data_IF_625547527780
#
_entry.id   IF_625547527780
#
_cell.length_a   1.000
_cell.length_b   1.000
_cell.length_c   1.000
_cell.angle_alpha   90.00
_cell.angle_beta   90.00
_cell.angle_gamma   90.00
#
_symmetry.space_group_name_H-M   'P 1'
#
loop_
_entity.id
_entity.type
_entity.pdbx_description
1 polymer ?
#
# COMPACT_ATOMS: atom_id res chain seq x y z
N UNK A 1 -6.70 -20.46 -83.97
CA UNK A 1 -6.97 -19.20 -82.96
C UNK A 1 -7.01 -20.05 -82.01
N UNK A 2 -8.49 -20.36 -81.55
CA UNK A 2 -8.71 -21.05 -80.38
C UNK A 2 -8.24 -22.40 -79.87
N UNK A 3 -7.61 -22.97 -80.28
CA UNK A 3 -6.39 -23.87 -79.61
C UNK A 3 -5.04 -23.08 -78.78
N UNK A 4 -4.35 -22.08 -79.30
CA UNK A 4 -3.39 -21.39 -79.43
C UNK A 4 -3.95 -20.79 -77.61
N UNK A 5 -4.86 -20.07 -77.65
CA UNK A 5 -5.72 -19.45 -76.15
C UNK A 5 -6.00 -20.77 -74.91
N UNK A 6 -6.46 -21.95 -75.53
CA UNK A 6 -6.29 -22.97 -74.17
C UNK A 6 -4.58 -23.24 -74.06
N UNK A 7 -3.91 -23.40 -75.09
CA UNK A 7 -2.89 -24.08 -74.89
C UNK A 7 -1.64 -23.02 -73.42
N UNK A 8 -1.65 -21.52 -73.92
CA UNK A 8 -1.78 -20.04 -72.92
C UNK A 8 -2.26 -20.21 -71.63
N UNK A 9 -3.62 -20.48 -71.45
CA UNK A 9 -4.21 -20.51 -70.26
C UNK A 9 -3.40 -22.27 -69.43
N UNK A 10 -3.61 -23.26 -70.27
CA UNK A 10 -2.83 -24.72 -69.47
C UNK A 10 -1.38 -23.68 -68.66
N UNK A 11 -0.21 -23.23 -69.42
CA UNK A 11 0.68 -22.69 -69.49
C UNK A 11 0.71 -21.83 -68.22
N UNK A 12 -0.64 -21.09 -68.10
CA UNK A 12 -0.78 -20.04 -67.05
C UNK A 12 -1.07 -20.75 -65.79
N UNK A 13 -1.89 -21.63 -65.65
CA UNK A 13 -2.23 -22.27 -64.95
C UNK A 13 -0.85 -23.51 -64.18
N UNK A 14 -0.25 -23.74 -65.21
CA UNK A 14 0.89 -24.57 -64.94
C UNK A 14 1.93 -23.87 -63.95
N UNK A 15 2.17 -22.00 -64.30
CA UNK A 15 2.94 -20.98 -63.19
C UNK A 15 2.45 -21.22 -62.36
N UNK A 16 1.01 -20.80 -62.15
CA UNK A 16 0.34 -20.61 -60.62
C UNK A 16 1.12 -21.60 -59.69
N UNK A 17 1.34 -22.88 -60.05
CA UNK A 17 1.67 -23.95 -59.39
C UNK A 17 2.74 -23.47 -58.34
N UNK A 18 3.37 -22.94 -58.21
CA UNK A 18 4.73 -22.50 -57.70
C UNK A 18 4.57 -21.21 -56.75
N UNK A 19 3.63 -20.51 -56.69
CA UNK A 19 3.01 -19.13 -55.49
C UNK A 19 2.28 -19.07 -55.17
N UNK A 20 1.23 -20.46 -54.62
CA UNK A 20 0.38 -20.57 -53.61
C UNK A 20 1.16 -22.25 -52.99
N UNK A 21 2.58 -22.10 -52.54
CA UNK A 21 2.81 -22.08 -51.83
C UNK A 21 2.20 -21.23 -50.84
N UNK A 22 1.44 -21.56 -49.48
CA UNK A 22 1.18 -20.93 -48.47
C UNK A 22 2.18 -20.67 -47.71
N UNK A 23 2.88 -19.54 -47.92
CA UNK A 23 3.94 -18.75 -46.72
C UNK A 23 3.48 -19.16 -45.25
N UNK A 24 4.64 -20.42 -44.90
CA UNK A 24 4.36 -20.86 -43.77
C UNK A 24 4.64 -19.39 -42.72
N UNK A 25 3.71 -18.86 -42.42
CA UNK A 25 3.11 -17.73 -41.45
C UNK A 25 4.63 -18.38 -40.21
N UNK A 26 5.85 -17.99 -40.58
CA UNK A 26 6.75 -17.92 -39.79
C UNK A 26 5.71 -17.49 -38.19
N UNK A 27 6.39 -18.35 -37.27
CA UNK A 27 4.98 -17.97 -35.59
C UNK A 27 5.93 -16.43 -35.43
N UNK A 28 6.60 -15.92 -35.89
CA UNK A 28 7.33 -14.66 -35.74
C UNK A 28 6.76 -14.00 -36.54
N UNK A 29 6.62 -13.80 -37.87
CA UNK A 29 5.37 -13.11 -38.86
C UNK A 29 4.30 -13.12 -38.36
N UNK A 30 3.46 -14.45 -37.70
CA UNK A 30 2.20 -14.51 -36.87
C UNK A 30 2.05 -13.47 -35.59
N UNK A 31 3.27 -13.98 -35.11
CA UNK A 31 3.25 -12.94 -33.69
C UNK A 31 3.26 -11.38 -34.28
N UNK A 32 4.11 -10.68 -35.12
CA UNK A 32 4.13 -9.46 -35.35
C UNK A 32 2.43 -8.75 -36.29
N UNK A 33 1.76 -9.40 -36.93
CA UNK A 33 0.75 -9.68 -37.82
C UNK A 33 -0.34 -9.61 -36.78
N UNK A 34 0.08 -10.12 -35.78
CA UNK A 34 -0.98 -10.25 -34.38
C UNK A 34 -0.97 -9.38 -33.11
N UNK A 35 0.01 -8.77 -33.33
CA UNK A 35 0.51 -7.87 -32.34
C UNK A 35 0.27 -8.34 -31.00
N UNK A 36 0.93 -9.85 -30.38
CA UNK A 36 1.21 -10.05 -29.34
C UNK A 36 2.50 -10.65 -28.84
N UNK A 37 2.61 -9.43 -28.52
CA UNK A 37 4.26 -9.48 -28.36
C UNK A 37 4.21 -8.94 -26.87
N UNK A 38 3.58 -10.03 -25.95
CA UNK A 38 3.59 -9.77 -24.51
C UNK A 38 1.55 -9.33 -24.30
N UNK A 39 1.45 -8.99 -23.29
CA UNK A 39 -0.10 -8.40 -22.74
C UNK A 39 0.14 -7.35 -22.03
N UNK A 40 -0.87 -6.51 -22.21
CA UNK A 40 -1.03 -5.43 -21.16
C UNK A 40 -2.02 -5.32 -20.13
N UNK A 41 -2.08 -5.23 -18.74
CA UNK A 41 -3.38 -5.58 -18.27
C UNK A 41 -3.28 -4.18 -17.44
N UNK A 42 -4.16 -3.47 -17.58
CA UNK A 42 -4.71 -1.93 -17.24
C UNK A 42 -5.87 -2.28 -16.14
N UNK A 43 -5.07 -2.25 -14.64
CA UNK A 43 -6.19 -2.57 -13.67
C UNK A 43 -6.50 -0.99 -12.82
N UNK A 44 -7.68 -0.30 -13.72
CA UNK A 44 -8.64 0.53 -13.84
C UNK A 44 -9.77 0.70 -13.29
N UNK A 45 -10.27 2.13 -12.04
CA UNK A 45 -11.42 2.31 -11.17
C UNK A 45 -10.68 2.72 -10.07
N UNK A 46 -11.64 3.72 -9.20
CA UNK A 46 -11.30 3.66 -7.90
C UNK A 46 -12.10 2.95 -6.84
N UNK A 47 -11.45 2.93 -5.95
CA UNK A 47 -11.96 2.08 -4.75
C UNK A 47 -12.39 3.32 -3.67
N UNK A 48 -13.86 3.16 -3.27
CA UNK A 48 -14.47 4.20 -2.16
C UNK A 48 -14.98 2.89 -0.93
N UNK A 49 -14.81 3.39 -0.23
CA UNK A 49 -15.32 2.03 0.96
C UNK A 49 -15.40 2.89 2.66
N UNK A 50 -16.62 2.63 2.78
CA UNK A 50 -16.23 3.10 4.78
C UNK A 50 -15.97 1.55 4.59
N UNK A 51 -15.15 1.17 5.98
CA UNK A 51 -14.63 -0.02 6.33
C UNK A 51 -14.63 0.00 7.83
N UNK A 52 -15.59 -0.68 8.16
CA UNK A 52 -15.93 -1.31 9.73
C UNK A 52 -15.71 -2.74 9.78
N UNK A 53 -14.72 -2.37 10.80
CA UNK A 53 -13.58 -3.73 11.17
C UNK A 53 -14.42 -4.17 12.75
N UNK A 54 -15.30 -5.21 12.81
CA UNK A 54 -15.77 -5.55 13.87
C UNK A 54 -14.54 -6.45 15.11
N UNK A 55 -14.63 -5.64 16.13
CA UNK A 55 -13.60 -6.81 16.72
C UNK A 55 -15.25 -7.68 17.97
N UNK A 56 -15.39 -8.51 17.78
CA UNK A 56 -16.53 -9.36 18.02
C UNK A 56 -16.37 -10.02 19.50
N UNK A 57 -14.95 -10.82 20.04
CA UNK A 57 -14.93 -11.21 21.24
C UNK A 57 -14.00 -9.70 22.10
N UNK A 58 -13.67 -9.05 21.51
CA UNK A 58 -13.20 -7.64 22.33
C UNK A 58 -11.77 -7.95 22.60
N UNK A 59 -11.05 -7.05 23.44
CA UNK A 59 -10.07 -6.90 24.36
C UNK A 59 -9.44 -7.98 25.19
N UNK A 60 -9.18 -9.47 25.11
CA UNK A 60 -9.02 -9.99 26.42
C UNK A 60 -7.66 -10.42 26.91
N UNK A 61 -7.54 -10.47 27.84
CA UNK A 61 -6.15 -10.24 28.80
C UNK A 61 -5.44 -11.63 28.65
N UNK A 62 -4.02 -12.03 27.97
CA UNK A 62 -3.29 -12.85 27.77
C UNK A 62 -2.63 -12.94 29.59
N UNK A 63 -3.02 -14.42 29.02
CA UNK A 63 -1.96 -14.79 30.61
C UNK A 63 -0.41 -15.67 30.35
N UNK A 64 0.55 -14.78 31.11
CA UNK A 64 1.65 -15.20 30.95
C UNK A 64 2.39 -16.82 30.74
N UNK A 65 2.47 -17.30 29.89
CA UNK A 65 3.11 -18.57 30.28
C UNK A 65 4.09 -19.28 29.14
N UNK A 66 4.82 -18.82 28.37
CA UNK A 66 5.45 -18.98 27.36
C UNK A 66 6.84 -19.11 27.60
N UNK A 67 8.27 -19.66 27.37
CA UNK A 67 9.20 -19.43 27.94
C UNK A 67 10.00 -18.38 27.08
N UNK A 68 9.40 -17.74 26.12
CA UNK A 68 10.02 -16.58 25.44
C UNK A 68 8.75 -16.12 24.96
N UNK A 69 7.90 -15.82 25.37
CA UNK A 69 6.11 -15.35 25.91
C UNK A 69 6.74 -13.77 25.72
N UNK A 70 5.27 -12.93 24.99
CA UNK A 70 5.23 -11.74 26.15
C UNK A 70 4.85 -11.98 27.51
N UNK A 71 4.75 -10.62 27.88
CA UNK A 71 4.34 -10.70 29.88
C UNK A 71 2.71 -10.45 29.16
N UNK A 72 2.51 -11.13 30.82
CA UNK A 72 0.89 -10.73 30.68
C UNK A 72 0.48 -9.56 30.61
N UNK A 73 -0.32 -9.50 29.25
CA UNK A 73 -0.97 -8.49 29.01
C UNK A 73 -2.33 -8.09 29.78
N UNK A 74 -2.39 -6.45 30.83
CA UNK A 74 -2.60 -6.06 31.55
C UNK A 74 -4.47 -6.43 31.71
N UNK A 75 -5.01 -6.86 32.82
CA UNK A 75 -6.41 -6.92 32.92
C UNK A 75 -7.25 -6.17 32.26
N UNK A 76 -8.84 -6.31 32.24
CA UNK A 76 -9.96 -5.38 31.74
C UNK A 76 -9.62 -4.43 32.85
N UNK A 77 -9.79 -4.70 34.26
CA UNK A 77 -10.00 -3.58 35.17
C UNK A 77 -8.71 -3.14 35.30
N UNK A 78 -7.69 -3.44 35.06
CA UNK A 78 -6.42 -2.77 35.29
C UNK A 78 -6.76 -1.72 33.83
N UNK A 79 -6.87 -1.90 33.07
CA UNK A 79 -7.21 -0.48 31.96
C UNK A 79 -8.06 0.35 32.44
N UNK A 80 -8.97 -0.28 33.16
CA UNK A 80 -10.29 1.15 33.29
C UNK A 80 -11.30 0.36 32.98
N UNK A 81 -11.50 -0.74 32.31
CA UNK A 81 -12.66 -1.43 31.70
C UNK A 81 -13.67 -1.58 32.76
N UNK A 82 -15.08 -1.28 32.80
CA UNK A 82 -15.88 -1.13 33.91
C UNK A 82 -16.55 -2.55 33.15
N UNK A 83 -16.78 -2.64 32.21
CA UNK A 83 -17.97 -4.07 31.88
C UNK A 83 -17.16 -5.33 32.01
N UNK A 84 -18.29 -6.23 32.18
CA UNK A 84 -17.52 -6.98 32.93
C UNK A 84 -18.03 -8.47 32.03
N UNK A 85 -19.22 -8.41 31.03
CA UNK A 85 -19.88 -9.89 30.58
C UNK A 85 -19.37 -9.80 28.73
N UNK A 86 -19.18 -10.57 28.31
CA UNK A 86 -18.76 -10.89 26.38
C UNK A 86 -19.53 -10.52 25.82
N UNK A 87 -20.69 -10.15 26.26
CA UNK A 87 -21.58 -10.13 24.95
C UNK A 87 -22.15 -8.44 25.23
N UNK A 88 -21.26 -7.39 25.97
CA UNK A 88 -21.22 -6.12 25.74
C UNK A 88 -19.75 -5.53 25.27
N UNK A 89 -18.65 -6.36 25.86
CA UNK A 89 -17.25 -5.97 24.81
C UNK A 89 -17.05 -5.35 23.78
N UNK A 90 -17.43 -6.01 22.48
CA UNK A 90 -16.94 -5.82 21.23
C UNK A 90 -17.00 -4.51 20.84
N UNK A 91 -15.70 -4.00 19.96
CA UNK A 91 -15.25 -2.80 19.62
C UNK A 91 -15.27 -2.94 18.26
N UNK A 92 -15.58 -1.84 17.48
CA UNK A 92 -15.24 -1.62 16.07
C UNK A 92 -14.02 -0.56 16.06
N UNK A 93 -13.44 -0.89 14.89
CA UNK A 93 -12.39 0.45 13.83
C UNK A 93 -13.46 0.50 12.96
N UNK A 94 -13.58 2.07 12.99
CA UNK A 94 -14.27 2.46 11.71
C UNK A 94 -13.24 3.67 10.73
N UNK A 95 -13.25 3.20 9.17
CA UNK A 95 -12.54 4.23 8.61
C UNK A 95 -13.86 4.80 7.56
N UNK A 96 -13.96 6.02 7.72
CA UNK A 96 -15.13 6.74 7.42
C UNK A 96 -14.63 7.74 5.89
N UNK A 97 -15.14 6.80 5.25
CA UNK A 97 -14.49 7.64 3.65
C UNK A 97 -13.11 7.57 3.41
N UNK A 98 -12.77 5.96 3.11
CA UNK A 98 -12.09 5.37 2.71
C UNK A 98 -11.56 5.65 1.14
N UNK A 99 -10.40 5.26 0.68
CA UNK A 99 -10.43 5.35 -0.79
C UNK A 99 -8.78 5.32 -0.91
N UNK A 100 -9.02 4.87 -2.38
CA UNK A 100 -8.11 4.39 -3.51
C UNK A 100 -8.15 5.17 -4.70
N UNK A 101 -7.35 6.31 -5.15
CA UNK A 101 -7.71 7.20 -6.28
C UNK A 101 -6.46 7.12 -7.18
N UNK A 102 -6.78 6.99 -8.74
CA UNK A 102 -6.01 7.89 -9.69
C UNK A 102 -6.23 9.21 -9.64
N UNK A 103 -5.60 10.10 -9.11
CA UNK A 103 -6.28 11.80 -9.25
C UNK A 103 -5.72 12.30 -10.35
N UNK A 104 -4.42 11.36 -10.61
CA UNK A 104 -3.89 12.41 -12.21
C UNK A 104 -4.84 12.76 -12.89
N UNK A 105 -4.30 14.36 -13.38
CA UNK A 105 -4.54 14.81 -14.23
C UNK A 105 -5.50 14.29 -15.67
N UNK A 106 -5.07 12.59 -16.38
CA UNK A 106 -4.97 11.76 -16.94
C UNK A 106 -5.03 10.79 -16.19
N UNK A 107 -6.04 10.12 -15.60
CA UNK A 107 -6.09 8.80 -15.40
C UNK A 107 -5.74 7.48 -16.08
N UNK A 108 -4.86 6.53 -16.02
CA UNK A 108 -4.06 5.67 -16.79
C UNK A 108 -4.28 4.49 -15.69
N UNK A 109 -4.91 4.13 -14.92
CA UNK A 109 -4.45 3.23 -13.94
C UNK A 109 -3.48 2.35 -13.50
N UNK A 110 -3.68 1.81 -12.77
CA UNK A 110 -2.12 0.63 -12.66
C UNK A 110 -1.88 -0.43 -14.22
N UNK A 111 -0.88 -0.06 -14.41
CA UNK A 111 -0.65 -0.85 -16.02
C UNK A 111 0.32 -1.73 -15.86
N UNK A 112 0.52 -2.93 -15.84
CA UNK A 112 0.98 -4.02 -15.77
C UNK A 112 1.77 -4.67 -17.68
N UNK A 113 2.93 -4.78 -17.77
CA UNK A 113 3.50 -5.00 -18.79
C UNK A 113 3.73 -6.51 -18.81
N UNK A 114 3.41 -7.80 -19.14
CA UNK A 114 4.13 -8.93 -19.30
C UNK A 114 4.44 -9.72 -20.54
N UNK A 115 5.84 -9.52 -20.93
CA UNK A 115 6.51 -9.98 -22.48
C UNK A 115 7.32 -10.70 -22.17
N UNK A 116 7.95 -11.80 -23.44
CA UNK A 116 8.83 -12.64 -22.71
C UNK A 116 9.83 -12.77 -24.32
N UNK A 117 11.24 -12.03 -23.59
CA UNK A 117 12.38 -12.61 -24.91
C UNK A 117 13.06 -13.35 -24.46
N UNK A 118 13.67 -14.18 -26.27
CA UNK A 118 14.84 -15.07 -26.08
C UNK A 118 16.25 -14.64 -25.78
N UNK A 119 16.21 -13.46 -25.87
CA UNK A 119 17.35 -12.45 -25.26
C UNK A 119 18.23 -13.24 -25.53
N UNK A 120 19.06 -13.48 -26.91
CA UNK A 120 20.15 -14.38 -27.63
C UNK A 120 20.46 -15.17 -27.56
N UNK A 121 19.54 -16.08 -26.46
CA UNK A 121 19.76 -17.56 -25.71
C UNK A 121 19.24 -17.70 -24.68
N UNK A 122 19.82 -16.58 -23.58
CA UNK A 122 19.24 -16.49 -22.27
C UNK A 122 18.09 -15.78 -21.90
N UNK A 123 16.83 -16.57 -22.28
CA UNK A 123 15.37 -15.98 -21.93
C UNK A 123 15.01 -15.76 -20.56
N UNK A 124 14.18 -14.07 -20.80
CA UNK A 124 13.70 -13.65 -20.04
C UNK A 124 11.82 -13.63 -20.03
N UNK A 125 11.08 -13.56 -18.82
CA UNK A 125 10.26 -12.67 -18.49
C UNK A 125 10.29 -12.06 -17.73
N UNK A 126 9.90 -10.66 -18.64
CA UNK A 126 9.50 -9.77 -17.82
C UNK A 126 8.05 -8.97 -17.27
N UNK A 127 8.42 -8.58 -16.07
CA UNK A 127 7.16 -8.11 -15.46
C UNK A 127 6.99 -6.76 -15.02
N UNK A 128 7.17 -5.63 -15.65
CA UNK A 128 6.91 -4.48 -15.35
C UNK A 128 5.33 -4.08 -15.39
N UNK A 129 5.40 -3.00 -14.01
CA UNK A 129 4.45 -2.40 -13.54
C UNK A 129 4.90 -1.07 -12.88
N UNK A 130 3.72 -0.24 -13.61
CA UNK A 130 3.45 1.08 -13.57
C UNK A 130 2.01 1.77 -12.55
N UNK A 131 2.67 2.20 -11.79
CA UNK A 131 1.71 3.14 -11.47
C UNK A 131 1.24 4.27 -12.25
N UNK A 132 -0.10 4.95 -11.86
CA UNK A 132 -0.69 6.45 -12.73
C UNK A 132 0.52 7.30 -11.88
N UNK A 133 0.18 8.98 -12.65
CA UNK A 133 1.53 9.42 -12.42
C UNK A 133 0.87 10.31 -10.87
N UNK A 134 0.02 10.11 -10.20
CA UNK A 134 -0.50 10.30 -9.04
C UNK A 134 -1.42 9.31 -8.44
N UNK A 135 -1.16 8.44 -7.76
CA UNK A 135 -2.33 7.06 -6.94
C UNK A 135 -2.46 8.22 -5.43
N UNK A 136 -3.47 8.16 -4.85
CA UNK A 136 -3.84 8.71 -3.83
C UNK A 136 -4.22 7.89 -2.49
N UNK A 137 -3.97 7.42 -1.42
CA UNK A 137 -4.78 6.99 -0.64
C UNK A 137 -5.49 7.73 -0.02
N UNK A 138 -6.68 7.51 0.40
CA UNK A 138 -7.24 8.25 1.80
C UNK A 138 -7.96 7.47 2.94
N UNK A 139 -7.30 7.35 4.25
CA UNK A 139 -7.83 6.36 5.11
C UNK A 139 -9.32 6.60 5.81
N UNK A 140 -9.60 7.82 5.43
CA UNK A 140 -10.88 8.65 6.08
C UNK A 140 -10.53 8.99 7.45
N UNK A 141 -11.59 9.17 8.08
CA UNK A 141 -11.22 9.76 9.52
C UNK A 141 -11.00 8.45 10.32
N UNK A 142 -10.39 8.46 11.26
CA UNK A 142 -10.36 7.01 12.09
C UNK A 142 -11.08 6.92 13.29
N UNK A 143 -11.66 6.36 13.34
CA UNK A 143 -12.98 5.92 14.67
C UNK A 143 -12.49 4.86 15.78
N UNK A 144 -12.79 4.45 16.70
CA UNK A 144 -13.32 3.25 17.98
C UNK A 144 -14.74 3.66 18.36
N UNK A 145 -15.51 2.84 18.34
CA UNK A 145 -16.75 2.57 18.07
C UNK A 145 -17.22 1.32 19.23
N UNK A 146 -18.57 1.49 19.86
CA UNK A 146 -19.26 0.52 20.28
C UNK A 146 -19.45 -0.56 18.74
N UNK A 147 -19.45 -2.02 18.87
CA UNK A 147 -19.98 -2.55 17.67
C UNK A 147 -21.39 -2.94 18.43
N UNK A 148 -22.50 -3.26 17.19
CA UNK A 148 -23.53 -3.46 17.20
C UNK A 148 -23.49 -5.16 17.12
N UNK A 149 -22.28 -5.78 16.61
CA UNK A 149 -22.46 -7.16 16.45
C UNK A 149 -21.71 -7.64 17.24
N UNK A 150 -22.20 -7.75 18.53
CA UNK A 150 -22.21 -8.44 19.74
C UNK A 150 -22.01 -10.10 20.04
N UNK A 151 -22.38 -11.06 19.10
CA UNK A 151 -22.55 -12.28 18.89
C UNK A 151 -21.11 -12.45 18.06
N UNK A 152 -19.85 -13.59 18.38
CA UNK A 152 -18.98 -14.30 17.57
C UNK A 152 -19.68 -14.63 16.22
N UNK A 153 -20.62 -15.17 16.73
CA UNK A 153 -21.74 -16.23 15.51
C UNK A 153 -22.86 -15.71 14.91
N UNK A 154 -22.57 -14.06 14.80
CA UNK A 154 -23.54 -13.66 13.77
C UNK A 154 -23.50 -13.84 12.80
N UNK A 155 -24.66 -15.35 11.93
CA UNK A 155 -24.49 -15.84 10.13
C UNK A 155 -25.36 -14.90 9.96
N UNK A 156 -25.71 -13.46 9.75
CA UNK A 156 -26.43 -12.92 8.91
C UNK A 156 -25.46 -11.60 8.38
N UNK A 157 -25.89 -11.54 6.95
CA UNK A 157 -25.09 -10.47 6.61
C UNK A 157 -25.70 -8.73 6.29
N UNK A 158 -26.83 -9.28 7.26
CA UNK A 158 -27.30 -7.79 7.54
C UNK A 158 -27.00 -7.04 8.78
N UNK A 159 -26.66 -5.54 8.48
CA UNK A 159 -25.96 -4.33 9.35
C UNK A 159 -24.72 -4.24 9.60
N UNK A 160 -23.67 -4.85 8.86
CA UNK A 160 -22.50 -5.45 8.82
C UNK A 160 -20.85 -4.31 8.79
N UNK A 161 -22.43 -2.81 9.13
CA UNK A 161 -21.62 -1.67 9.36
C UNK A 161 -22.52 -1.07 10.36
N UNK A 162 -22.85 -1.78 11.44
CA UNK A 162 -23.68 -1.27 12.13
C UNK A 162 -23.27 -1.00 13.55
N UNK A 163 -22.85 0.41 14.14
CA UNK A 163 -22.18 0.76 14.66
C UNK A 163 -22.28 2.29 15.90
N UNK A 164 -21.87 2.39 17.29
CA UNK A 164 -22.46 2.94 17.81
C UNK A 164 -21.41 3.90 18.79
N UNK A 165 -21.95 5.29 19.21
CA UNK A 165 -20.64 5.72 20.15
C UNK A 165 -19.60 6.29 19.64
N UNK A 166 -18.93 6.69 18.11
CA UNK A 166 -17.75 6.43 18.03
C UNK A 166 -17.56 8.03 18.48
N UNK A 167 -15.68 7.45 18.94
CA UNK A 167 -14.68 8.46 19.22
C UNK A 167 -13.20 8.67 18.16
N UNK A 168 -13.35 9.70 17.84
CA UNK A 168 -12.18 10.55 16.69
C UNK A 168 -10.89 9.41 17.16
N UNK A 169 -9.94 9.09 16.81
CA UNK A 169 -8.45 8.34 17.11
C UNK A 169 -7.48 9.35 16.27
N UNK A 170 -7.60 9.09 14.82
CA UNK A 170 -7.02 9.93 13.80
C UNK A 170 -7.64 10.59 12.93
N UNK A 171 -7.14 11.62 12.58
CA UNK A 171 -7.47 12.40 11.33
C UNK A 171 -7.37 11.57 10.29
N UNK A 172 -7.93 12.52 9.07
CA UNK A 172 -7.66 11.49 7.41
C UNK A 172 -6.27 11.70 7.05
N UNK A 173 -5.84 10.32 7.09
CA UNK A 173 -4.33 10.53 6.39
C UNK A 173 -4.65 10.25 4.76
N UNK A 174 -3.61 11.49 4.07
CA UNK A 174 -3.47 11.32 2.61
C UNK A 174 -2.47 10.90 2.63
N UNK A 175 -1.96 9.56 2.01
CA UNK A 175 -1.00 9.18 1.22
C UNK A 175 -1.04 9.66 -0.10
N UNK A 176 0.07 9.98 -0.97
CA UNK A 176 0.57 10.01 -2.29
C UNK A 176 1.14 9.65 -2.86
N UNK A 177 1.39 8.83 -3.66
CA UNK A 177 2.42 8.39 -4.58
C UNK A 177 2.69 8.48 -5.59
N UNK A 178 3.35 8.91 -6.54
CA UNK A 178 3.28 10.22 -7.50
C UNK A 178 3.96 8.43 -8.12
N UNK A 179 4.49 8.87 -9.74
CA UNK A 179 4.97 7.82 -10.75
C UNK A 179 6.07 6.96 -10.30
N UNK A 180 5.45 5.46 -10.64
CA UNK A 180 6.65 4.52 -9.74
C UNK A 180 6.46 3.18 -10.81
N UNK A 181 7.60 2.77 -10.86
CA UNK A 181 7.75 1.40 -11.89
C UNK A 181 8.43 0.33 -11.52
N UNK A 182 8.38 -0.51 -11.78
CA UNK A 182 8.94 -1.89 -11.08
C UNK A 182 9.55 -3.38 -12.07
N UNK A 183 10.16 -3.51 -12.23
CA UNK A 183 10.60 -4.99 -12.72
C UNK A 183 10.81 -6.17 -12.06
N UNK A 184 10.21 -6.97 -12.64
CA UNK A 184 10.55 -8.60 -12.24
C UNK A 184 10.86 -9.36 -13.14
N UNK A 185 11.88 -9.84 -12.91
CA UNK A 185 12.34 -10.47 -14.28
C UNK A 185 12.67 -12.06 -13.77
N UNK A 186 12.13 -12.64 -14.61
CA UNK A 186 12.07 -14.46 -14.45
C UNK A 186 13.25 -14.82 -15.43
N UNK A 187 13.51 -16.18 -15.54
CA UNK A 187 14.93 -16.61 -16.33
C UNK A 187 16.08 -16.08 -15.74
N UNK A 188 16.90 -15.94 -17.52
CA UNK A 188 18.17 -15.04 -16.80
C UNK A 188 17.60 -13.72 -16.64
N UNK A 189 19.04 -13.24 -15.28
CA UNK A 189 18.90 -11.68 -14.62
C UNK A 189 19.70 -10.64 -15.62
N UNK A 190 19.53 -10.54 -16.53
CA UNK A 190 20.35 -9.62 -17.52
C UNK A 190 20.32 -8.27 -16.50
N UNK A 191 19.31 -7.71 -16.04
CA UNK A 191 19.38 -6.44 -14.91
C UNK A 191 19.97 -6.35 -14.06
N UNK A 192 20.59 -7.60 -13.58
CA UNK A 192 21.78 -8.03 -12.10
C UNK A 192 21.51 -8.30 -11.23
N UNK A 193 19.78 -8.33 -10.85
CA UNK A 193 19.11 -9.15 -10.15
C UNK A 193 17.62 -10.19 -10.54
N UNK A 194 17.11 -10.03 -9.35
CA UNK A 194 15.68 -11.20 -10.02
C UNK A 194 14.82 -10.49 -10.11
N UNK A 195 14.49 -9.29 -8.98
CA UNK A 195 13.75 -7.97 -8.78
C UNK A 195 14.78 -7.11 -8.75
N UNK A 196 14.22 -6.27 -9.22
CA UNK A 196 14.22 -4.74 -9.17
C UNK A 196 13.13 -3.85 -9.18
N UNK A 197 13.39 -2.79 -8.13
CA UNK A 197 12.38 -1.88 -7.73
C UNK A 197 13.17 -0.72 -8.14
N UNK A 198 12.88 -0.41 -9.37
CA UNK A 198 13.18 1.22 -9.87
C UNK A 198 12.39 2.09 -10.28
N UNK A 199 12.60 3.20 -9.26
CA UNK A 199 11.14 4.37 -9.30
C UNK A 199 11.60 5.43 -8.15
N UNK A 200 11.08 6.78 -8.81
CA UNK A 200 11.00 8.25 -7.87
C UNK A 200 9.68 8.54 -7.19
N UNK A 201 9.45 8.04 -6.10
CA UNK A 201 8.31 9.19 -5.76
C UNK A 201 8.34 10.32 -5.77
N UNK A 202 7.51 11.14 -6.88
CA UNK A 202 8.30 12.45 -6.88
C UNK A 202 7.86 13.29 -5.40
N UNK A 203 8.45 14.39 -5.20
CA UNK A 203 8.34 14.94 -4.06
C UNK A 203 8.24 13.86 -2.79
N UNK A 204 8.84 12.78 -2.86
CA UNK A 204 8.92 11.86 -1.99
C UNK A 204 7.74 11.04 -1.45
N UNK A 205 7.28 10.00 -0.49
CA UNK A 205 6.15 9.97 0.48
C UNK A 205 5.52 10.99 1.38
N UNK A 206 4.87 11.55 1.09
CA UNK A 206 3.96 12.62 2.02
C UNK A 206 2.70 11.96 2.38
N UNK A 207 2.60 12.28 3.89
CA UNK A 207 1.55 12.28 4.16
C UNK A 207 1.47 13.45 4.91
N UNK A 208 -0.11 14.45 4.71
CA UNK A 208 -0.81 14.98 5.32
C UNK A 208 -1.64 15.33 6.35
N UNK A 209 -1.57 15.98 7.34
CA UNK A 209 -2.78 16.75 8.28
C UNK A 209 -2.46 15.58 9.70
N UNK A 210 -1.53 14.68 10.19
CA UNK A 210 -1.60 13.54 10.88
C UNK A 210 -1.90 14.31 12.57
N UNK A 211 -3.24 14.11 12.90
CA UNK A 211 -3.45 14.34 14.43
C UNK A 211 -3.77 12.65 14.94
N UNK A 212 -3.19 12.21 15.57
CA UNK A 212 -2.83 11.10 16.63
C UNK A 212 -4.07 12.06 18.46
N UNK A 213 -5.23 11.78 18.38
CA UNK A 213 -6.02 12.17 19.51
C UNK A 213 -5.75 11.19 20.72
N UNK A 214 -5.64 12.64 21.81
CA UNK A 214 -5.63 11.26 23.36
C UNK A 214 -7.12 10.98 23.89
N UNK A 215 -7.56 9.93 23.62
CA UNK A 215 -9.06 9.61 24.23
C UNK A 215 -9.21 10.52 25.55
N UNK A 216 -10.66 10.39 25.73
CA UNK A 216 -10.97 11.47 27.15
C UNK A 216 -10.98 10.60 28.14
N UNK A 217 -9.66 10.61 29.01
CA UNK A 217 -9.55 10.05 30.66
C UNK A 217 -9.80 11.07 31.88
N UNK A 218 -10.28 10.55 32.46
CA UNK A 218 -10.57 11.34 33.76
C UNK A 218 -9.15 11.16 34.91
N UNK A 219 -8.59 10.67 34.30
CA UNK A 219 -6.77 11.32 35.19
C UNK A 219 -5.80 11.99 34.19
N UNK A 220 -5.62 12.63 34.88
CA UNK A 220 -4.08 13.24 33.57
C UNK A 220 -3.22 12.32 33.88
N UNK A 221 -2.15 12.17 32.78
CA UNK A 221 -1.34 11.42 32.92
C UNK A 221 0.32 11.66 33.68
N UNK A 222 0.19 10.40 34.59
CA UNK A 222 1.49 10.69 35.60
C UNK A 222 2.86 10.11 35.09
N UNK A 223 3.85 11.23 35.25
CA UNK A 223 4.95 11.35 34.34
C UNK A 223 5.45 11.31 36.17
N UNK A 224 6.38 9.58 36.56
CA UNK A 224 7.07 9.86 37.90
C UNK A 224 6.44 10.62 38.80
N UNK A 225 7.06 11.24 39.64
CA UNK A 225 6.32 11.92 41.15
C UNK A 225 5.77 13.07 40.70
N UNK A 226 5.75 13.54 39.35
CA UNK A 226 4.55 15.15 39.10
C UNK A 226 3.31 14.39 37.83
N UNK A 227 2.25 14.73 38.29
CA UNK A 227 1.53 14.84 37.34
C UNK A 227 1.91 15.56 36.09
N UNK A 228 2.57 15.23 35.12
CA UNK A 228 1.97 16.63 33.74
C UNK A 228 1.15 17.15 33.74
N UNK A 229 0.71 18.31 33.87
CA UNK A 229 -0.61 19.15 33.52
C UNK A 229 -1.65 18.63 32.98
N UNK A 230 -2.81 18.63 33.54
CA UNK A 230 -3.94 17.88 32.98
C UNK A 230 -4.39 18.87 32.16
N UNK A 231 -4.55 18.69 30.73
CA UNK A 231 -4.88 19.39 29.65
C UNK A 231 -6.44 19.63 29.82
N UNK A 232 -7.05 20.39 30.42
CA UNK A 232 -8.55 20.33 31.11
C UNK A 232 -9.39 20.99 30.02
N UNK A 233 -9.69 20.11 28.68
CA UNK A 233 -10.36 20.56 27.52
C UNK A 233 -9.96 19.25 26.32
N UNK A 234 -11.27 18.80 25.76
CA UNK A 234 -11.46 17.32 24.95
C UNK A 234 -12.44 17.94 24.11
N UNK A 235 -12.81 18.62 22.49
CA UNK A 235 -13.47 18.71 21.83
C UNK A 235 -13.82 17.85 21.00
N UNK A 236 -14.65 16.79 20.80
CA UNK A 236 -15.28 16.39 20.08
C UNK A 236 -16.48 16.95 19.88
N UNK A 237 -17.41 16.45 18.87
CA UNK A 237 -19.09 17.22 18.27
C UNK A 237 -19.29 18.11 19.28
N UNK A 238 -19.39 18.10 20.66
CA UNK A 238 -20.34 19.00 21.40
C UNK A 238 -19.09 19.92 22.22
N UNK A 239 -18.15 20.12 22.24
CA UNK A 239 -17.55 21.31 22.14
C UNK A 239 -16.09 21.84 23.52
N UNK A 240 -15.27 21.14 23.49
CA UNK A 240 -14.49 21.23 24.78
C UNK A 240 -12.89 22.05 24.36
N UNK A 241 -12.05 21.21 23.97
CA UNK A 241 -10.28 21.24 23.08
C UNK A 241 -9.81 20.16 22.37
N UNK A 242 -9.39 19.19 21.91
CA UNK A 242 -8.77 17.83 21.72
C UNK A 242 -7.19 18.07 21.87
N UNK A 243 -6.31 17.23 22.89
CA UNK A 243 -5.30 17.20 22.80
C UNK A 243 -4.59 15.69 21.97
N UNK A 244 -3.39 16.17 21.87
CA UNK A 244 -2.95 15.17 20.96
C UNK A 244 -1.42 15.16 20.78
N UNK A 245 -0.74 14.39 20.02
CA UNK A 245 0.31 14.38 18.80
C UNK A 245 -0.22 15.02 17.08
N UNK A 246 0.06 16.41 17.01
CA UNK A 246 -0.40 16.93 15.95
C UNK A 246 1.03 17.55 15.08
N UNK A 247 0.96 16.77 14.00
CA UNK A 247 1.49 17.10 12.64
C UNK A 247 1.25 17.82 11.79
N UNK A 248 1.96 18.89 11.01
CA UNK A 248 1.50 19.65 9.53
C UNK A 248 1.86 18.52 8.73
N UNK A 249 2.81 17.35 8.81
CA UNK A 249 3.25 16.33 7.72
C UNK A 249 3.78 15.47 7.82
N UNK A 250 4.22 14.50 7.63
CA UNK A 250 5.42 13.66 7.28
C UNK A 250 5.89 13.62 6.07
N UNK A 251 7.44 13.56 5.97
CA UNK A 251 7.62 13.30 4.40
C UNK A 251 9.08 12.21 4.50
N UNK A 252 9.18 11.26 3.41
CA UNK A 252 9.99 10.40 3.45
C UNK A 252 10.56 10.95 1.94
N UNK A 253 11.92 11.06 2.10
CA UNK A 253 12.93 11.14 1.30
C UNK A 253 14.25 10.43 1.14
N UNK A 254 14.77 10.63 -0.20
CA UNK A 254 16.34 9.72 -0.39
C UNK A 254 17.33 11.12 0.07
N UNK A 255 17.93 10.75 1.18
CA UNK A 255 19.02 12.05 1.19
C UNK A 255 19.52 12.78 0.26
N UNK A 256 19.61 13.80 0.34
CA UNK A 256 20.08 15.33 -0.89
C UNK A 256 19.18 15.02 -1.98
N UNK A 257 17.83 14.21 -1.88
CA UNK A 257 17.24 14.62 -2.95
C UNK A 257 16.10 15.20 -2.89
N UNK A 258 14.85 15.72 -4.18
CA UNK A 258 13.65 16.00 -3.61
C UNK A 258 12.73 14.69 -3.85
N UNK A 259 12.79 13.87 -4.14
CA UNK A 259 11.89 12.59 -4.17
C UNK A 259 12.36 11.54 -3.01
N UNK A 260 11.55 10.83 -3.20
CA UNK A 260 12.21 9.20 -2.75
C UNK A 260 12.54 8.40 -3.73
N UNK A 261 13.80 8.12 -4.15
CA UNK A 261 13.94 6.80 -4.57
C UNK A 261 13.71 5.46 -4.26
N UNK A 262 13.09 4.55 -4.68
CA UNK A 262 13.03 3.24 -4.61
C UNK A 262 13.87 2.55 -5.28
N UNK A 263 15.43 2.20 -4.88
CA UNK A 263 16.62 0.97 -5.18
C UNK A 263 16.37 -0.13 -5.13
N UNK A 264 15.88 -1.18 -5.18
CA UNK A 264 15.98 -2.10 -4.16
C UNK A 264 16.27 -3.42 -5.04
N UNK A 265 16.99 -4.39 -4.87
CA UNK A 265 17.64 -5.37 -5.77
C UNK A 265 17.07 -6.69 -4.46
N UNK A 266 16.41 -7.39 -5.17
CA UNK A 266 15.82 -8.69 -4.69
C UNK A 266 16.46 -10.06 -5.13
N UNK A 267 16.89 -11.17 -4.38
CA UNK A 267 18.08 -11.81 -5.33
C UNK A 267 18.07 -13.47 -4.36
N UNK A 268 17.66 -14.57 -4.87
CA UNK A 268 18.07 -15.28 -4.29
C UNK A 268 19.65 -16.11 -4.40
N UNK A 269 19.94 -16.06 -2.91
CA UNK A 269 21.27 -16.59 -3.00
C UNK A 269 21.79 -17.98 -2.13
N UNK A 270 23.19 -18.26 -2.10
CA UNK A 270 22.64 -19.79 -1.73
C UNK A 270 22.35 -19.68 -0.52
N UNK A 271 21.52 -20.62 -0.06
CA UNK A 271 20.80 -20.60 1.44
C UNK A 271 19.83 -19.48 1.95
N UNK A 272 19.20 -18.47 0.82
CA UNK A 272 18.01 -17.65 1.42
C UNK A 272 18.11 -17.15 0.41
N UNK A 273 16.53 -16.02 0.63
CA UNK A 273 16.55 -14.38 0.33
C UNK A 273 17.56 -13.18 0.36
N UNK A 274 18.09 -12.41 -0.73
CA UNK A 274 18.69 -11.29 0.05
C UNK A 274 17.71 -10.33 -0.25
N UNK A 275 17.59 -9.26 0.07
CA UNK A 275 17.21 -7.85 -0.58
C UNK A 275 17.74 -6.73 0.08
N UNK A 276 18.31 -5.74 -0.80
CA UNK A 276 19.11 -4.72 -0.49
C UNK A 276 18.54 -3.56 -0.71
N UNK A 277 18.42 -2.76 -0.01
CA UNK A 277 17.81 -1.25 -0.13
C UNK A 277 18.70 -0.34 -0.17
N UNK A 278 18.99 0.52 -1.29
CA UNK A 278 20.08 1.28 -1.10
C UNK A 278 19.48 2.56 -1.14
N UNK A 279 20.61 3.45 -0.48
CA UNK A 279 20.88 4.55 -0.23
C UNK A 279 20.64 4.88 1.28
N UNK A 280 20.38 6.53 1.82
CA UNK A 280 20.05 6.85 2.73
C UNK A 280 18.88 7.76 2.86
N UNK A 281 18.10 7.38 3.42
CA UNK A 281 16.73 8.34 3.27
C UNK A 281 16.63 9.56 4.31
N UNK A 282 15.52 10.43 4.58
CA UNK A 282 15.49 11.56 5.31
C UNK A 282 13.86 11.65 5.57
N UNK A 283 13.71 12.05 6.79
CA UNK A 283 12.35 11.74 7.53
C UNK A 283 12.05 12.94 8.37
N UNK A 284 11.06 13.44 7.89
CA UNK A 284 11.02 14.91 8.26
C UNK A 284 9.59 15.02 8.48
N UNK A 285 9.33 15.66 9.41
CA UNK A 285 7.99 15.96 10.82
C UNK A 285 7.70 17.35 10.78
N UNK A 286 6.84 18.06 9.77
CA UNK A 286 6.72 19.37 9.95
C UNK A 286 5.49 19.83 10.57
N UNK A 287 5.95 20.88 11.48
CA UNK A 287 4.95 21.60 12.33
C UNK A 287 4.57 20.59 13.67
N UNK A 288 5.40 19.83 14.50
CA UNK A 288 4.99 18.85 15.28
C UNK A 288 4.61 19.54 16.88
N UNK A 289 3.65 19.16 17.32
CA UNK A 289 2.74 19.50 18.52
C UNK A 289 2.25 18.71 19.41
N UNK A 290 2.55 19.41 20.22
CA UNK A 290 1.88 18.51 21.64
C UNK A 290 0.86 18.47 22.69
N UNK A 291 0.03 17.94 22.99
CA UNK A 291 -1.20 18.89 23.57
C UNK A 291 -2.08 19.47 22.10
N UNK A 292 -2.83 20.51 22.68
CA UNK A 292 -3.59 21.33 21.62
C UNK A 292 -3.23 21.55 20.28
N UNK A 293 -4.42 21.01 19.26
CA UNK A 293 -3.56 21.01 17.80
C UNK A 293 -3.73 22.47 17.46
N UNK A 294 -4.31 24.01 17.90
CA UNK A 294 -4.58 24.95 17.62
C UNK A 294 -3.45 25.69 18.63
N UNK A 295 -2.59 25.03 19.19
CA UNK A 295 -1.63 25.73 19.79
C UNK A 295 -0.85 26.82 19.43
N UNK A 296 -0.13 27.92 19.98
CA UNK A 296 0.77 28.54 19.44
C UNK A 296 2.14 28.23 19.93
N UNK A 297 2.12 27.50 20.61
CA UNK A 297 3.35 26.39 20.64
C UNK A 297 3.62 25.38 20.29
N UNK A 298 4.47 25.21 19.88
CA UNK A 298 5.29 24.29 18.84
C UNK A 298 6.67 23.57 19.13
N UNK A 299 6.95 22.16 19.01
CA UNK A 299 7.82 21.84 18.78
C UNK A 299 9.20 22.46 17.70
N UNK A 300 8.24 22.68 16.34
CA UNK A 300 8.64 22.84 14.93
C UNK A 300 8.84 22.07 14.25
N UNK A 301 10.02 22.31 13.64
CA UNK A 301 9.88 21.09 12.56
C UNK A 301 11.31 19.96 13.09
N UNK A 302 10.98 18.70 13.08
CA UNK A 302 11.95 17.59 13.21
C UNK A 302 12.24 16.88 11.93
N UNK A 303 13.95 16.53 12.02
CA UNK A 303 14.36 15.75 10.80
C UNK A 303 15.37 14.73 11.24
N UNK A 304 15.31 13.52 10.87
CA UNK A 304 16.09 12.13 11.22
C UNK A 304 16.60 12.38 9.66
N UNK A 305 17.66 12.73 9.91
CA UNK A 305 18.78 12.64 8.25
C UNK A 305 19.41 12.03 8.15
N UNK A 306 19.42 11.10 7.23
CA UNK A 306 20.72 10.08 6.58
C UNK A 306 20.58 8.61 7.00
N UNK A 307 19.24 8.06 7.57
CA UNK A 307 18.63 6.91 7.97
C UNK A 307 19.03 6.05 6.64
N UNK A 308 19.59 5.04 7.20
CA UNK A 308 20.38 3.61 6.42
C UNK A 308 19.11 2.75 6.70
N UNK A 309 18.93 1.96 5.68
CA UNK A 309 18.17 0.59 5.81
C UNK A 309 19.18 -0.11 6.02
N UNK A 310 19.30 -1.10 6.81
CA UNK A 310 20.34 -2.42 6.42
C UNK A 310 19.54 -3.26 5.61
N UNK A 311 20.31 -4.60 4.99
CA UNK A 311 19.83 -5.07 4.00
C UNK A 311 19.37 -6.55 4.78
N UNK A 312 18.43 -6.97 4.65
CA UNK A 312 17.87 -8.10 4.95
C UNK A 312 18.13 -9.67 4.53
N UNK A 313 18.56 -10.54 5.09
CA UNK A 313 18.86 -11.60 4.68
C UNK A 313 18.17 -12.40 5.40
N UNK A 314 17.28 -13.32 4.18
CA UNK A 314 16.05 -14.79 5.18
C UNK A 314 16.23 -16.38 4.59
N UNK A 315 17.27 -16.80 5.69
CA UNK A 315 17.62 -17.89 5.37
C UNK A 315 16.82 -19.09 5.42
N UNK A 316 16.94 -20.26 4.71
CA UNK A 316 16.08 -21.20 5.21
C UNK A 316 17.27 -21.93 6.32
N UNK A 317 16.30 -23.40 6.72
CA UNK A 317 17.07 -24.76 7.75
C UNK A 317 16.58 -25.73 7.23
#
# INVERSE_FOLDING_TARGET
MKKFTQLTLVSAMAISGHAMAMQSLDDEALSAATGQDGITIVIAGDIHADVVVHDKDGYQSLAAGGPAGPAATPTRTALGFTATAETDISGAIVLDGFSIEDTSAVRTGIRVHVDADGNAGDPVLNVNIGLPDELTINTGDIYVASSDRSTSDATAYTDMGAYANQVKILDNIEVVLGDATMNLQLGNATQGAMIKLSGTIAGGLQLSNISLYQPLGVAGITYGPTALGSLEVNTDASGNALAGIHLGGVQLLTTGTSDLTMDTEINAVNGGLKIDMNGSHDINLRDVKLGHKLAAASLGDIALTNVTLPSLVITGH
#
